data_IF_991550421448
#
_entry.id   IF_991550421448
#
_cell.length_a   1.000
_cell.length_b   1.000
_cell.length_c   1.000
_cell.angle_alpha   90.00
_cell.angle_beta   90.00
_cell.angle_gamma   90.00
#
_symmetry.space_group_name_H-M   'P 1'
#
loop_
_entity.id
_entity.type
_entity.pdbx_description
1 polymer ?
#
# COMPACT_ATOMS: atom_id res chain seq x y z
N UNK A 1 3.66 -15.60 13.76
CA UNK A 1 2.74 -14.40 13.37
C UNK A 1 2.67 -14.76 12.36
N UNK A 2 1.70 -13.92 11.38
CA UNK A 2 1.45 -14.31 9.97
C UNK A 2 1.62 -12.57 9.16
N UNK A 3 2.68 -12.62 8.59
CA UNK A 3 2.81 -11.36 7.89
C UNK A 3 1.52 -10.89 7.11
N UNK A 4 1.64 -9.42 7.00
CA UNK A 4 0.49 -8.77 6.07
C UNK A 4 1.66 -9.12 4.65
N UNK A 5 0.43 -9.02 3.55
CA UNK A 5 0.87 -8.85 2.27
C UNK A 5 1.13 -7.24 2.52
N UNK A 6 1.61 -6.67 0.92
CA UNK A 6 2.10 -5.25 0.96
C UNK A 6 0.51 -4.36 0.25
N UNK A 7 -0.06 -5.10 0.19
CA UNK A 7 -1.51 -4.20 -0.25
C UNK A 7 -2.18 -4.39 0.90
N UNK A 8 -2.14 -5.52 2.33
CA UNK A 8 -3.12 -5.19 2.74
C UNK A 8 -2.23 -4.19 4.43
N UNK A 9 -1.10 -4.47 4.28
CA UNK A 9 -0.26 -3.36 4.96
C UNK A 9 -0.38 -2.00 4.80
N UNK A 10 -0.79 -2.15 3.35
CA UNK A 10 -0.79 -0.48 2.69
C UNK A 10 -1.94 0.16 3.38
N UNK A 11 -2.88 -1.02 3.08
CA UNK A 11 -4.27 -0.36 3.31
C UNK A 11 -3.97 0.15 4.68
N UNK A 12 -3.96 -0.59 5.93
CA UNK A 12 -3.77 -0.13 7.38
C UNK A 12 -3.12 1.10 7.18
N UNK A 13 -2.03 1.49 6.64
CA UNK A 13 -0.87 2.36 6.84
C UNK A 13 -2.01 3.98 5.81
N UNK A 14 -2.72 3.96 5.03
CA UNK A 14 -3.64 4.95 4.16
C UNK A 14 -4.50 4.82 4.88
N UNK A 15 -5.70 3.95 5.57
CA UNK A 15 -6.31 4.06 6.79
C UNK A 15 -6.13 4.90 8.22
N UNK A 16 -5.12 4.82 8.21
CA UNK A 16 -4.82 5.59 9.72
C UNK A 16 -3.96 6.97 9.38
N UNK A 17 -3.16 7.08 7.92
CA UNK A 17 -2.96 8.29 7.40
C UNK A 17 -3.73 9.09 7.28
N UNK A 18 -5.07 8.73 6.65
CA UNK A 18 -6.17 9.70 5.93
C UNK A 18 -5.67 10.35 5.09
N UNK A 19 -4.38 10.01 4.28
CA UNK A 19 -3.74 10.95 3.12
C UNK A 19 -3.03 10.37 2.10
N UNK A 20 -3.10 10.81 0.64
CA UNK A 20 -2.40 10.02 -0.16
C UNK A 20 -0.59 9.57 0.74
N UNK A 21 0.27 8.92 0.14
CA UNK A 21 1.57 8.65 0.97
C UNK A 21 2.16 7.92 -0.53
N UNK A 22 3.77 8.38 -0.86
CA UNK A 22 4.34 7.88 -1.66
C UNK A 22 4.82 6.45 -1.03
N UNK A 23 5.39 5.51 -2.46
CA UNK A 23 5.00 4.36 -2.20
C UNK A 23 6.60 4.36 -0.99
N UNK A 24 7.51 4.91 -0.83
CA UNK A 24 8.57 5.17 -0.11
C UNK A 24 8.19 5.35 1.38
N UNK A 25 7.26 6.34 1.65
CA UNK A 25 6.78 6.45 2.81
C UNK A 25 6.22 5.49 3.39
N UNK A 26 4.88 4.93 3.03
CA UNK A 26 4.41 3.84 3.19
C UNK A 26 5.10 2.60 3.45
N UNK A 27 6.32 2.08 2.59
CA UNK A 27 7.14 0.95 2.76
C UNK A 27 8.04 1.09 4.44
N UNK A 28 7.95 2.21 4.43
CA UNK A 28 9.01 2.39 5.93
C UNK A 28 7.78 2.68 6.82
N UNK A 29 7.07 3.32 6.92
CA UNK A 29 5.97 3.47 7.46
C UNK A 29 5.48 1.85 7.97
N UNK A 30 5.15 0.72 7.23
CA UNK A 30 5.20 -0.86 6.95
C UNK A 30 6.06 -1.34 8.35
N UNK A 31 7.46 -1.14 7.79
CA UNK A 31 8.75 -1.57 8.23
C UNK A 31 8.60 -1.24 9.54
N UNK A 32 8.57 0.14 10.05
CA UNK A 32 8.67 0.68 11.66
C UNK A 32 7.12 0.59 11.97
N UNK A 33 6.15 0.03 11.41
CA UNK A 33 5.20 -0.63 12.34
C UNK A 33 5.61 -2.27 12.63
N UNK A 34 5.94 -2.62 12.08
CA UNK A 34 6.76 -4.15 12.20
C UNK A 34 5.36 -4.69 10.99
N UNK A 35 4.63 -4.47 10.79
CA UNK A 35 3.61 -5.20 9.58
C UNK A 35 3.84 -6.12 8.86
N UNK A 36 5.26 -5.68 8.43
CA UNK A 36 6.31 -7.41 7.24
C UNK A 36 7.60 -6.65 7.50
N UNK A 37 8.67 -7.45 6.94
CA UNK A 37 9.45 -7.43 7.45
C UNK A 37 10.18 -7.19 5.96
N UNK A 38 11.63 -6.37 6.07
CA UNK A 38 12.52 -6.69 5.05
C UNK A 38 13.08 -7.83 4.18
N UNK A 39 12.02 -7.95 3.06
CA UNK A 39 12.36 -9.13 2.38
C UNK A 39 13.97 -8.36 1.87
N UNK A 40 14.76 -9.34 1.14
CA UNK A 40 16.47 -8.59 0.77
C UNK A 40 16.24 -7.53 -0.52
N UNK A 41 14.73 -7.29 -1.30
CA UNK A 41 14.36 -6.43 -2.25
C UNK A 41 14.55 -5.50 -1.74
N UNK A 42 14.18 -4.29 -2.66
CA UNK A 42 13.99 -3.03 -1.87
C UNK A 42 12.52 -2.91 -1.76
N UNK A 43 11.98 -2.66 -0.51
CA UNK A 43 10.62 -2.88 -0.23
C UNK A 43 9.34 -1.67 -0.74
N UNK A 44 10.24 -0.57 -1.18
CA UNK A 44 9.13 0.19 -1.75
C UNK A 44 8.39 0.09 -3.22
N UNK A 45 9.76 -0.60 -3.96
CA UNK A 45 9.88 -1.27 -5.34
C UNK A 45 9.00 -2.66 -5.37
N UNK A 46 8.96 -3.55 -4.31
CA UNK A 46 7.70 -4.42 -4.29
C UNK A 46 6.31 -3.89 -3.67
N UNK A 47 6.48 -3.23 -3.00
CA UNK A 47 4.93 -2.24 -2.65
C UNK A 47 4.58 -1.75 -3.86
N UNK A 48 5.19 -0.64 -4.73
CA UNK A 48 4.95 -0.35 -5.74
C UNK A 48 4.46 -1.21 -6.69
N UNK A 49 4.84 -2.48 -6.80
CA UNK A 49 4.34 -3.37 -8.02
C UNK A 49 3.41 -3.91 -7.27
N UNK A 50 3.22 -4.49 -6.08
CA UNK A 50 1.78 -4.93 -5.26
C UNK A 50 0.60 -4.08 -5.72
N UNK A 51 0.90 -2.26 -5.34
CA UNK A 51 -0.21 -1.68 -5.55
C UNK A 51 -0.31 -1.86 -7.09
N UNK A 52 0.19 -1.39 -7.84
CA UNK A 52 0.07 -1.16 -9.43
C UNK A 52 -0.57 -2.82 -10.13
N UNK A 53 -0.18 -3.49 -9.58
CA UNK A 53 -0.93 -5.50 -9.73
C UNK A 53 -2.55 -4.88 -9.33
N UNK A 54 -2.58 -5.31 -7.68
CA UNK A 54 -4.02 -4.78 -7.56
C UNK A 54 -4.77 -3.70 -7.91
N UNK A 55 -4.36 -2.61 -8.74
CA UNK A 55 -5.34 -1.82 -9.16
C UNK A 55 -5.72 -1.91 -10.75
N UNK A 56 -4.93 -2.81 -11.03
CA UNK A 56 -5.30 -3.65 -12.44
C UNK A 56 -6.02 -4.88 -12.67
N UNK A 57 -5.66 -5.65 -11.41
CA UNK A 57 -6.58 -6.87 -11.47
C UNK A 57 -7.84 -6.88 -10.30
N UNK A 58 -8.32 -5.87 -9.35
CA UNK A 58 -8.68 -6.08 -8.37
C UNK A 58 -10.21 -4.94 -9.16
N UNK A 59 -11.12 -5.59 -8.80
CA UNK A 59 -12.30 -4.88 -9.08
C UNK A 59 -13.26 -4.85 -7.60
N UNK A 60 -14.01 -4.34 -6.95
CA UNK A 60 -13.39 -2.61 -6.88
C UNK A 60 -12.31 -2.54 -6.72
N UNK A 61 -11.05 -1.93 -7.29
CA UNK A 61 -9.88 -1.48 -7.00
C UNK A 61 -9.73 -0.90 -5.47
N UNK A 62 -8.80 -1.01 -4.60
CA UNK A 62 -8.80 -1.17 -3.32
C UNK A 62 -7.77 0.54 -3.50
N UNK A 63 -6.76 0.31 -3.93
CA UNK A 63 -6.36 2.09 -3.86
C UNK A 63 -6.47 2.34 -5.21
N UNK A 64 -5.71 4.30 -5.42
CA UNK A 64 -6.14 4.53 -6.53
C UNK A 64 -4.47 5.31 -6.52
N UNK A 65 -3.97 5.80 -7.76
CA UNK A 65 -2.91 6.33 -7.92
C UNK A 65 -3.02 7.47 -8.34
N UNK A 66 -2.71 8.71 -7.25
CA UNK A 66 -2.81 9.90 -7.27
C UNK A 66 -1.95 11.00 -7.98
N UNK A 67 -0.63 10.46 -8.17
CA UNK A 67 0.46 10.62 -8.42
C UNK A 67 1.72 10.01 -8.81
N UNK A 68 2.72 10.32 -9.66
CA UNK A 68 4.02 9.34 -9.68
C UNK A 68 4.54 8.57 -8.84
N UNK A 69 3.79 7.38 -8.37
CA UNK A 69 4.35 6.40 -7.15
C UNK A 69 3.35 7.26 -5.45
N UNK A 70 2.96 7.92 -6.03
CA UNK A 70 1.77 8.26 -4.98
C UNK A 70 0.30 7.33 -4.66
N UNK A 71 0.18 7.07 -3.89
CA UNK A 71 -1.20 6.41 -3.35
C UNK A 71 -2.29 6.64 -2.50
N UNK A 72 -3.37 5.98 -2.65
CA UNK A 72 -4.33 6.35 -1.52
C UNK A 72 -5.64 5.39 -1.82
N UNK A 73 -6.57 5.44 -0.31
CA UNK A 73 -7.17 4.61 -0.43
C UNK A 73 -8.44 4.98 -1.50
N UNK A 74 -8.83 3.53 -2.81
CA UNK A 74 -10.24 4.13 -3.18
C UNK A 74 -11.26 4.38 -2.41
N UNK A 75 -11.90 5.87 -2.81
CA UNK A 75 -12.99 5.84 -2.30
C UNK A 75 -13.86 4.52 -2.31
N UNK A 76 -14.57 4.32 -0.82
CA UNK A 76 -15.11 2.89 -0.87
C UNK A 76 -16.53 3.79 -1.45
N UNK A 77 -17.03 3.11 -2.44
CA UNK A 77 -18.62 3.39 -3.23
C UNK A 77 -19.63 3.29 -1.62
N UNK A 78 -19.80 4.42 -1.58
CA UNK A 78 -20.94 4.44 -0.22
C UNK A 78 -22.51 3.88 -0.64
N UNK A 79 -22.24 2.37 -0.35
CA UNK A 79 -23.57 2.06 -0.78
C UNK A 79 -24.39 3.08 0.62
#
# INVERSE_FOLDING_TARGET
MRQLSWTDAAEVVLRQARKPMTCVALADEILSRGLRDKSGVTPSSSLNAALRWSIAHQSPARFIQTGAGVYALAPRAKG
#
